data_IF_637107136434
#
_entry.id   IF_637107136434
#
_cell.length_a   1.000
_cell.length_b   1.000
_cell.length_c   1.000
_cell.angle_alpha   90.00
_cell.angle_beta   90.00
_cell.angle_gamma   90.00
#
_symmetry.space_group_name_H-M   'P 1'
#
loop_
_entity.id
_entity.type
_entity.pdbx_description
1 polymer ?
#
# COMPACT_ATOMS: atom_id res chain seq x y z
N UNK A 1 11.06 8.23 -16.61
CA UNK A 1 9.92 7.63 -15.68
C UNK A 1 9.28 6.79 -15.96
N UNK A 2 9.31 5.64 -15.23
CA UNK A 2 8.66 4.27 -15.15
C UNK A 2 7.43 4.52 -14.40
N UNK A 3 6.35 3.71 -15.54
CA UNK A 3 4.79 3.44 -15.26
C UNK A 3 4.99 1.80 -14.54
N UNK A 4 4.36 1.84 -13.81
CA UNK A 4 4.04 0.04 -12.77
C UNK A 4 4.82 0.48 -11.76
N UNK A 5 5.39 1.04 -11.52
CA UNK A 5 6.29 1.66 -10.60
C UNK A 5 5.85 1.10 -8.91
N UNK A 6 4.14 0.61 -8.45
CA UNK A 6 3.16 0.40 -8.25
C UNK A 6 2.48 -1.16 -8.63
N UNK A 7 1.68 -1.81 -7.47
CA UNK A 7 1.00 -2.66 -8.10
C UNK A 7 0.02 -2.38 -7.21
N UNK A 8 -1.11 -2.69 -7.76
CA UNK A 8 -2.49 -2.12 -7.08
C UNK A 8 -3.84 -3.02 -6.80
N UNK A 9 -4.45 -3.18 -5.85
CA UNK A 9 -6.12 -3.94 -6.04
C UNK A 9 -6.54 -3.47 -6.03
N UNK A 10 -7.71 -2.90 -6.27
CA UNK A 10 -8.98 -1.96 -5.81
C UNK A 10 -10.28 -2.79 -5.25
N UNK A 11 -10.71 -2.86 -4.00
CA UNK A 11 -12.07 -3.41 -3.74
C UNK A 11 -13.02 -2.33 -3.79
N UNK A 12 -14.32 -2.38 -4.41
CA UNK A 12 -15.28 -1.97 -3.63
C UNK A 12 -16.22 -2.84 -2.89
N UNK A 13 -16.43 -2.25 -1.81
CA UNK A 13 -17.36 -3.13 -1.12
C UNK A 13 -18.38 -1.82 -0.07
N UNK A 14 -20.24 -2.01 -0.71
CA UNK A 14 -21.28 -1.10 -0.73
C UNK A 14 -20.60 -0.10 -0.15
N UNK A 15 -20.53 1.03 0.32
CA UNK A 15 -20.21 2.41 0.36
C UNK A 15 -18.52 2.49 0.26
N UNK A 16 -17.97 1.40 0.54
CA UNK A 16 -16.27 1.67 0.94
C UNK A 16 -15.45 1.59 0.03
N UNK A 17 -14.26 2.27 -0.51
CA UNK A 17 -13.49 1.52 -1.20
C UNK A 17 -11.99 1.27 -0.54
N UNK A 18 -11.51 0.25 -1.03
CA UNK A 18 -10.45 -0.35 -0.29
C UNK A 18 -9.58 -0.36 -1.55
N UNK A 19 -8.27 -0.05 -1.45
CA UNK A 19 -7.30 -0.32 -2.40
C UNK A 19 -6.03 -0.81 -1.10
N UNK A 20 -5.14 -1.96 -1.95
CA UNK A 20 -3.66 -2.56 -1.55
C UNK A 20 -2.80 -1.99 -2.69
N UNK A 21 -1.79 -1.40 -2.08
CA UNK A 21 -0.65 -0.63 -2.86
C UNK A 21 0.39 -1.76 -2.27
N UNK A 22 1.26 -1.84 -3.45
CA UNK A 22 2.68 -2.29 -2.59
C UNK A 22 3.78 -1.85 -4.01
N UNK A 23 4.97 -1.63 -3.33
CA UNK A 23 6.32 -1.17 -4.27
C UNK A 23 6.22 -2.33 -5.24
N UNK A 24 5.75 -2.47 -6.77
CA UNK A 24 5.94 -3.53 -7.42
C UNK A 24 6.88 -4.67 -7.82
N UNK A 25 8.11 -4.36 -6.94
CA UNK A 25 9.01 -5.39 -6.95
C UNK A 25 9.13 -6.55 -5.83
N UNK A 26 8.40 -5.68 -5.17
CA UNK A 26 7.44 -6.53 -3.89
C UNK A 26 6.64 -7.90 -4.02
N UNK A 27 5.79 -7.38 -5.27
CA UNK A 27 4.67 -8.63 -5.56
C UNK A 27 5.37 -9.76 -5.70
N UNK A 28 4.89 -10.62 -4.33
CA UNK A 28 4.81 -12.02 -5.03
C UNK A 28 6.04 -12.51 -3.58
N UNK A 29 6.80 -11.50 -2.94
CA UNK A 29 8.01 -11.66 -1.78
C UNK A 29 7.06 -12.48 -0.55
N UNK A 30 7.87 -12.62 0.27
CA UNK A 30 7.78 -13.54 2.01
C UNK A 30 8.59 -12.78 2.34
N UNK A 31 8.22 -11.44 3.40
CA UNK A 31 8.98 -10.70 4.01
C UNK A 31 8.65 -11.85 5.37
N UNK A 32 9.93 -11.67 6.29
CA UNK A 32 10.05 -12.31 7.62
C UNK A 32 10.89 -11.82 8.12
N UNK A 33 10.32 -11.52 9.94
CA UNK A 33 10.66 -11.35 11.16
C UNK A 33 10.88 -12.33 11.95
N UNK A 34 12.13 -12.85 12.39
CA UNK A 34 11.59 -13.76 13.57
C UNK A 34 10.94 -15.02 12.95
N UNK A 35 9.94 -14.97 13.71
CA UNK A 35 8.57 -16.46 13.64
C UNK A 35 7.69 -15.30 12.85
N UNK A 36 7.41 -13.97 12.52
CA UNK A 36 6.23 -14.14 12.09
C UNK A 36 7.07 -13.98 10.00
N UNK A 37 6.17 -13.71 9.84
CA UNK A 37 6.10 -14.78 8.18
C UNK A 37 4.72 -12.88 7.54
N UNK A 38 5.41 -12.84 6.49
CA UNK A 38 4.15 -12.36 6.17
C UNK A 38 4.38 -12.00 4.08
N UNK A 39 3.30 -13.25 3.68
CA UNK A 39 2.97 -12.94 2.18
C UNK A 39 2.41 -11.74 1.86
N UNK A 40 3.26 -10.93 0.75
CA UNK A 40 2.90 -9.73 -0.27
C UNK A 40 2.58 -10.28 -1.44
N UNK A 41 0.81 -10.95 -1.58
CA UNK A 41 0.45 -11.93 -2.43
C UNK A 41 -0.10 -11.02 -3.53
N UNK A 42 0.08 -11.47 -4.85
CA UNK A 42 -0.92 -10.97 -5.87
C UNK A 42 -2.33 -10.66 -5.53
N UNK A 43 -2.80 -12.00 -4.45
CA UNK A 43 -4.73 -12.14 -4.42
C UNK A 43 -4.91 -10.66 -3.70
N UNK A 44 -3.97 -10.09 -2.95
CA UNK A 44 -4.03 -9.04 -1.93
C UNK A 44 -3.79 -7.87 -1.89
N UNK A 45 -2.39 -7.49 -3.23
CA UNK A 45 -1.65 -6.13 -3.86
C UNK A 45 -2.02 -6.20 -5.31
N UNK A 46 -1.89 -7.40 -5.64
CA UNK A 46 -2.38 -7.48 -7.13
C UNK A 46 -3.19 -7.11 -7.98
N UNK A 47 -2.77 -6.62 -9.20
CA UNK A 47 -4.19 -6.94 -10.24
C UNK A 47 -3.82 -5.62 -11.35
N UNK A 48 -3.62 -4.64 -11.12
CA UNK A 48 -2.75 -2.92 -11.73
C UNK A 48 -1.54 -2.49 -11.72
N UNK A 49 -0.50 -2.22 -12.81
CA UNK A 49 0.54 -1.93 -12.28
C UNK A 49 0.16 -0.22 -12.79
N UNK A 50 0.66 0.72 -11.68
CA UNK A 50 0.77 2.66 -11.65
C UNK A 50 1.55 2.94 -11.41
N UNK A 51 1.66 4.22 -11.64
CA UNK A 51 2.50 5.39 -11.21
C UNK A 51 2.38 5.93 -9.70
N UNK A 52 3.67 6.67 -9.72
CA UNK A 52 3.14 6.93 -8.36
C UNK A 52 2.41 8.33 -8.45
N UNK A 53 1.58 9.07 -9.26
CA UNK A 53 0.63 9.68 -9.24
C UNK A 53 -0.65 9.52 -9.52
N UNK A 54 -0.91 7.79 -10.01
CA UNK A 54 -1.93 6.99 -9.75
C UNK A 54 -2.40 6.99 -8.77
N UNK A 55 -1.06 6.50 -8.08
CA UNK A 55 -1.23 5.78 -5.98
C UNK A 55 -1.48 7.04 -5.69
N UNK A 56 -0.87 8.13 -5.39
CA UNK A 56 -1.66 9.65 -4.87
C UNK A 56 -2.96 10.12 -5.18
N UNK A 57 -3.74 9.78 -6.27
CA UNK A 57 -4.76 9.83 -6.53
C UNK A 57 -5.71 8.71 -6.00
N UNK A 58 -5.69 6.94 -5.87
CA UNK A 58 -6.05 5.79 -5.10
C UNK A 58 -6.45 6.65 -3.79
N UNK A 59 -4.87 6.98 -2.81
CA UNK A 59 -4.76 7.36 -1.69
C UNK A 59 -5.77 8.16 -0.95
N UNK A 60 -6.04 9.20 -1.95
CA UNK A 60 -6.89 10.47 -1.36
C UNK A 60 -8.19 9.88 -1.65
N UNK A 61 -8.80 9.34 -2.41
CA UNK A 61 -9.86 8.99 -2.85
C UNK A 61 -10.55 7.35 -2.52
N UNK A 62 -9.82 6.92 -1.21
CA UNK A 62 -10.16 5.62 -0.82
C UNK A 62 -10.18 5.69 0.37
N UNK A 63 -11.08 4.54 1.22
CA UNK A 63 -11.52 5.00 2.29
C UNK A 63 -10.47 4.36 3.18
N UNK A 64 -10.17 2.90 2.44
CA UNK A 64 -8.64 2.17 3.66
C UNK A 64 -7.84 1.89 2.63
N UNK A 65 -6.47 2.30 3.14
CA UNK A 65 -5.64 2.00 2.18
C UNK A 65 -4.35 1.26 2.68
N UNK A 66 -4.05 -0.23 2.34
CA UNK A 66 -2.78 -0.44 2.80
C UNK A 66 -1.62 -0.71 1.66
N UNK A 67 -0.90 0.03 2.29
CA UNK A 67 0.95 0.26 1.81
C UNK A 67 1.72 -0.69 2.35
N UNK A 68 2.46 -1.30 1.33
CA UNK A 68 3.67 -2.09 1.53
C UNK A 68 4.91 -1.45 0.49
N UNK A 69 5.64 -1.63 1.54
CA UNK A 69 7.14 -1.05 0.54
C UNK A 69 7.18 0.32 0.84
N UNK A 70 8.95 0.34 0.94
CA UNK A 70 9.35 1.94 1.01
C UNK A 70 8.60 3.00 0.19
N UNK A 71 8.67 2.55 -0.52
CA UNK A 71 8.36 3.98 -1.89
C UNK A 71 6.67 3.81 -1.75
N UNK A 72 6.02 2.87 -1.45
CA UNK A 72 4.61 3.56 -1.31
C UNK A 72 4.26 3.95 0.05
N UNK A 73 5.10 3.48 1.18
CA UNK A 73 4.88 4.37 2.23
C UNK A 73 5.40 5.89 2.11
N UNK A 74 6.53 6.13 1.74
CA UNK A 74 7.24 7.58 1.50
C UNK A 74 6.51 8.31 0.99
N UNK A 75 5.37 7.90 -0.22
CA UNK A 75 4.64 8.98 -1.27
C UNK A 75 3.34 8.87 0.24
N UNK A 76 3.00 8.17 0.58
CA UNK A 76 1.94 8.11 2.06
C UNK A 76 2.63 10.06 3.00
N UNK A 77 3.75 9.52 3.67
CA UNK A 77 4.39 10.37 4.29
C UNK A 77 4.63 12.02 3.69
N UNK A 78 5.06 11.31 2.60
CA UNK A 78 5.39 13.04 1.60
C UNK A 78 4.12 13.79 1.60
N UNK A 79 2.86 13.42 1.47
CA UNK A 79 1.47 14.01 1.09
C UNK A 79 0.85 14.28 2.11
N UNK A 80 1.43 13.44 3.62
CA UNK A 80 1.08 14.23 4.85
C UNK A 80 -0.75 13.14 4.73
N UNK A 81 -0.41 12.25 4.35
CA UNK A 81 -1.54 11.29 4.22
C UNK A 81 -1.64 10.60 5.57
N UNK A 82 -0.32 9.90 5.80
CA UNK A 82 -0.24 9.15 7.15
C UNK A 82 1.00 9.81 7.91
N UNK A 83 1.00 9.40 9.42
CA UNK A 83 2.10 9.67 10.29
C UNK A 83 3.10 8.73 10.33
N UNK A 84 4.78 8.80 10.36
CA UNK A 84 5.15 7.87 10.45
C UNK A 84 5.27 6.98 11.74
N UNK A 85 4.69 7.40 12.73
CA UNK A 85 4.31 6.71 14.50
C UNK A 85 3.65 5.52 13.76
N UNK A 86 2.79 5.76 12.80
CA UNK A 86 1.64 4.52 11.99
C UNK A 86 2.44 3.30 11.44
N UNK A 87 3.85 3.29 10.59
CA UNK A 87 4.38 2.58 10.14
C UNK A 87 4.93 1.17 10.51
N UNK A 88 4.59 0.02 10.37
CA UNK A 88 5.14 -1.29 11.16
C UNK A 88 6.11 -1.80 10.12
N UNK A 89 7.31 -2.01 10.68
CA UNK A 89 8.31 -2.43 9.81
C UNK A 89 8.68 -4.35 10.02
N UNK A 90 8.68 -4.83 9.05
CA UNK A 90 8.67 -6.33 8.82
C UNK A 90 9.67 -7.06 8.25
N UNK A 91 10.61 -7.38 8.65
CA UNK A 91 12.12 -7.36 8.19
C UNK A 91 12.54 -5.93 8.00
N UNK A 92 12.37 -6.01 6.54
CA UNK A 92 13.31 -5.07 6.03
C UNK A 92 11.67 -4.15 5.13
N UNK A 93 10.65 -4.37 5.60
CA UNK A 93 10.07 -3.89 4.87
C UNK A 93 9.04 -2.85 5.39
N UNK A 94 8.12 -1.73 5.11
CA UNK A 94 7.48 -1.08 5.96
C UNK A 94 6.12 -1.33 5.25
N UNK A 95 4.80 -1.13 6.09
CA UNK A 95 3.55 -1.31 6.04
C UNK A 95 3.12 -0.37 6.74
N UNK A 96 2.07 0.17 6.16
CA UNK A 96 1.23 1.03 6.63
C UNK A 96 -0.47 1.16 6.35
N UNK A 97 -1.61 1.32 7.34
CA UNK A 97 -3.08 1.40 7.19
C UNK A 97 -3.31 2.76 7.09
N UNK A 98 -4.29 3.36 6.36
CA UNK A 98 -4.71 4.64 6.47
C UNK A 98 -5.99 4.34 6.18
N UNK A 99 -6.60 4.83 6.90
CA UNK A 99 -8.78 4.57 7.89
C UNK A 99 -8.86 5.89 7.64
N UNK A 100 -9.87 6.05 6.66
CA UNK A 100 -10.62 7.52 6.34
C UNK A 100 -12.45 7.29 7.08
N UNK A 101 -12.55 7.95 8.30
CA UNK A 101 -13.91 8.14 8.62
C UNK A 101 -14.75 9.38 7.90
N UNK A 102 -15.59 9.51 7.63
CA UNK A 102 -16.40 10.51 7.58
C UNK A 102 -17.62 10.54 7.75
N UNK A 103 -18.46 11.63 8.34
CA UNK A 103 -19.77 11.62 9.39
C UNK A 103 -20.53 12.50 8.56
#
# INVERSE_FOLDING_TARGET
MENGSFSVKRISWKDASLVSICDSDLLGSTVKDGKLSMQISKDYFGGELVDGEQVLNLMKNSSIVSLAGSNAVKLALESKLAAKEAIRVVGDVPFLMIYKFSY
#
